data_IF_831457341776
#
_entry.id   IF_831457341776
#
_cell.length_a   1.000
_cell.length_b   1.000
_cell.length_c   1.000
_cell.angle_alpha   90.00
_cell.angle_beta   90.00
_cell.angle_gamma   90.00
#
_symmetry.space_group_name_H-M   'P 1'
#
loop_
_entity.id
_entity.type
_entity.pdbx_description
1 polymer ?
#
# COMPACT_ATOMS: atom_id res chain seq x y z
N UNK A 1 -1.96 -19.18 -13.24
CA UNK A 1 -2.16 -19.37 -14.55
C UNK A 1 -2.33 -20.60 -15.42
N UNK A 2 -1.60 -21.36 -15.19
CA UNK A 2 -1.48 -22.76 -15.91
C UNK A 2 -3.06 -23.43 -16.10
N UNK A 3 -3.60 -23.49 -15.24
CA UNK A 3 -4.75 -23.61 -14.92
C UNK A 3 -5.91 -23.23 -15.84
N UNK A 4 -5.70 -21.78 -15.93
CA UNK A 4 -6.77 -20.69 -17.14
C UNK A 4 -5.85 -21.03 -18.06
N UNK A 5 -5.13 -21.04 -18.63
CA UNK A 5 -4.50 -21.33 -19.79
C UNK A 5 -4.23 -22.55 -20.73
N UNK A 6 -4.58 -23.92 -19.79
CA UNK A 6 -5.10 -24.98 -20.19
C UNK A 6 -6.82 -25.25 -20.79
N UNK A 7 -7.36 -24.38 -20.22
CA UNK A 7 -8.72 -24.52 -19.88
C UNK A 7 -9.52 -23.58 -21.32
N UNK A 8 -8.58 -22.31 -21.54
CA UNK A 8 -8.80 -21.23 -22.45
C UNK A 8 -8.36 -22.62 -23.89
N UNK A 9 -6.88 -23.09 -23.68
CA UNK A 9 -6.65 -24.22 -24.87
C UNK A 9 -7.91 -25.14 -25.05
N UNK A 10 -8.19 -26.16 -24.08
CA UNK A 10 -9.30 -27.04 -24.48
C UNK A 10 -10.82 -26.18 -25.22
N UNK A 11 -11.22 -24.84 -24.40
CA UNK A 11 -12.38 -24.30 -24.64
C UNK A 11 -12.59 -23.79 -26.48
N UNK A 12 -11.22 -23.28 -26.68
CA UNK A 12 -10.95 -23.10 -28.42
C UNK A 12 -10.79 -24.38 -29.34
N UNK A 13 -10.10 -25.30 -28.36
CA UNK A 13 -10.70 -26.92 -29.69
C UNK A 13 -11.86 -27.59 -29.39
N UNK A 14 -12.49 -27.12 -28.55
CA UNK A 14 -13.97 -27.61 -28.57
C UNK A 14 -14.63 -27.05 -29.32
N UNK A 15 -14.66 -25.50 -29.77
CA UNK A 15 -15.36 -24.81 -30.36
C UNK A 15 -14.93 -25.31 -32.25
N UNK A 16 -13.57 -25.53 -32.60
CA UNK A 16 -12.68 -25.64 -33.46
C UNK A 16 -13.63 -26.90 -34.00
N UNK A 17 -13.56 -28.04 -32.98
CA UNK A 17 -14.23 -29.37 -33.31
C UNK A 17 -15.72 -29.47 -33.41
N UNK A 18 -16.83 -28.42 -32.93
CA UNK A 18 -18.30 -28.12 -33.40
C UNK A 18 -18.33 -27.07 -34.45
N UNK A 19 -17.18 -26.34 -34.71
CA UNK A 19 -18.00 -26.10 -36.29
C UNK A 19 -17.28 -27.05 -37.36
N UNK A 20 -15.97 -28.42 -37.05
CA UNK A 20 -16.19 -28.86 -38.45
C UNK A 20 -16.89 -29.97 -38.52
N UNK A 21 -17.63 -30.25 -36.74
CA UNK A 21 -18.70 -31.29 -37.02
C UNK A 21 -20.07 -30.83 -38.00
N UNK A 22 -20.27 -29.32 -37.69
CA UNK A 22 -21.28 -28.24 -38.55
C UNK A 22 -20.86 -28.96 -39.68
N UNK A 23 -19.64 -28.47 -40.68
CA UNK A 23 -19.39 -28.32 -41.90
C UNK A 23 -19.30 -30.09 -42.32
N UNK A 24 -18.80 -30.80 -41.45
CA UNK A 24 -19.39 -32.39 -41.95
C UNK A 24 -20.65 -32.55 -42.34
N UNK A 25 -21.58 -32.32 -41.53
CA UNK A 25 -22.91 -32.57 -41.06
C UNK A 25 -23.77 -31.82 -42.23
N UNK A 26 -23.55 -30.42 -42.40
CA UNK A 26 -23.65 -29.79 -43.50
C UNK A 26 -23.64 -30.46 -44.96
N UNK A 27 -22.53 -31.18 -45.27
CA UNK A 27 -21.86 -32.06 -46.62
C UNK A 27 -22.44 -32.99 -46.45
N UNK A 28 -23.14 -33.31 -45.76
CA UNK A 28 -24.08 -35.13 -45.45
C UNK A 28 -25.46 -35.11 -46.08
N UNK A 29 -25.80 -33.64 -45.94
CA UNK A 29 -27.46 -33.71 -45.37
C UNK A 29 -28.06 -33.65 -44.31
N UNK A 30 -26.93 -33.69 -42.70
CA UNK A 30 -27.54 -34.56 -41.92
C UNK A 30 -27.67 -32.82 -41.23
N UNK A 31 -29.03 -32.78 -41.21
CA UNK A 31 -29.36 -31.35 -40.93
C UNK A 31 -30.31 -31.59 -39.77
N UNK A 32 -30.77 -32.59 -38.96
CA UNK A 32 -31.38 -32.57 -37.79
C UNK A 32 -30.46 -31.98 -36.62
N UNK A 33 -29.09 -32.40 -36.71
CA UNK A 33 -28.23 -32.51 -35.12
C UNK A 33 -27.75 -31.00 -35.96
N UNK A 34 -27.62 -30.48 -36.59
CA UNK A 34 -26.80 -28.72 -36.54
C UNK A 34 -27.42 -28.13 -35.67
N UNK A 35 -28.57 -28.16 -34.94
CA UNK A 35 -28.68 -26.76 -33.98
C UNK A 35 -28.71 -27.21 -32.61
N UNK A 36 -27.73 -28.57 -32.48
CA UNK A 36 -27.60 -28.92 -31.51
C UNK A 36 -25.87 -28.49 -31.13
N UNK A 37 -24.91 -28.56 -32.39
CA UNK A 37 -23.40 -28.40 -32.54
C UNK A 37 -23.57 -26.85 -32.43
N UNK A 38 -24.54 -26.22 -33.31
CA UNK A 38 -24.53 -24.74 -32.80
C UNK A 38 -24.93 -24.44 -31.21
N UNK A 39 -25.59 -24.67 -30.76
CA UNK A 39 -26.27 -24.78 -29.47
C UNK A 39 -24.92 -24.71 -28.28
N UNK A 40 -24.05 -26.09 -28.43
CA UNK A 40 -22.76 -26.57 -28.09
C UNK A 40 -21.59 -25.53 -28.32
N UNK A 41 -21.67 -25.16 -29.66
CA UNK A 41 -20.52 -24.23 -30.65
C UNK A 41 -20.51 -23.17 -29.22
N UNK A 42 -22.05 -22.75 -29.57
CA UNK A 42 -22.11 -20.69 -28.73
C UNK A 42 -22.19 -20.80 -27.10
N UNK A 43 -22.86 -21.85 -26.41
CA UNK A 43 -22.60 -22.06 -25.28
C UNK A 43 -20.59 -22.35 -24.94
N UNK A 44 -19.91 -23.02 -25.68
CA UNK A 44 -18.45 -23.10 -25.37
C UNK A 44 -18.13 -21.63 -25.53
N UNK A 45 -18.20 -20.97 -26.36
CA UNK A 45 -17.71 -19.79 -27.31
C UNK A 45 -18.04 -18.40 -25.68
N UNK A 46 -19.17 -18.62 -25.45
CA UNK A 46 -19.38 -17.79 -24.15
C UNK A 46 -18.88 -18.26 -22.82
N UNK A 47 -18.65 -19.72 -22.67
CA UNK A 47 -18.12 -19.62 -21.49
C UNK A 47 -16.09 -19.28 -22.30
N UNK A 48 -16.00 -19.47 -23.08
CA UNK A 48 -14.39 -18.77 -23.36
C UNK A 48 -14.52 -17.41 -22.87
N UNK A 49 -15.17 -16.81 -23.37
CA UNK A 49 -15.30 -15.58 -23.46
C UNK A 49 -15.14 -15.04 -22.11
N UNK A 50 -16.04 -15.79 -20.99
CA UNK A 50 -15.99 -15.14 -19.41
C UNK A 50 -14.73 -15.51 -18.65
N UNK A 51 -13.94 -16.42 -19.13
CA UNK A 51 -13.14 -17.49 -18.98
C UNK A 51 -11.97 -16.43 -19.28
N UNK A 52 -11.78 -15.58 -20.63
CA UNK A 52 -10.32 -14.72 -20.83
C UNK A 52 -10.88 -13.25 -20.49
N UNK A 53 -12.24 -12.92 -20.29
CA UNK A 53 -12.56 -11.69 -19.38
C UNK A 53 -12.36 -11.74 -17.52
N UNK A 54 -11.90 -12.71 -17.06
CA UNK A 54 -11.47 -12.84 -16.17
C UNK A 54 -12.76 -13.21 -14.75
N UNK A 55 -13.81 -13.42 -15.37
CA UNK A 55 -15.33 -13.26 -14.98
C UNK A 55 -15.30 -14.58 -13.69
N UNK A 56 -14.47 -15.64 -14.38
CA UNK A 56 -14.11 -16.89 -13.75
C UNK A 56 -13.22 -17.28 -12.89
N UNK A 57 -12.45 -15.95 -12.73
CA UNK A 57 -11.13 -16.11 -11.76
C UNK A 57 -10.87 -16.78 -11.12
N UNK A 58 -11.90 -16.70 -9.79
CA UNK A 58 -11.93 -17.07 -8.54
C UNK A 58 -12.43 -18.56 -8.57
N UNK A 59 -12.97 -19.14 -9.87
CA UNK A 59 -12.58 -20.78 -9.68
C UNK A 59 -11.04 -21.55 -10.50
N UNK A 60 -10.38 -20.36 -10.50
CA UNK A 60 -8.72 -21.37 -10.87
C UNK A 60 -8.24 -20.64 -9.86
N UNK A 61 -7.37 -21.13 -8.37
CA UNK A 61 -7.02 -21.12 -7.64
C UNK A 61 -5.19 -20.46 -7.97
N UNK A 62 -5.12 -19.08 -7.53
CA UNK A 62 -3.71 -18.52 -7.80
C UNK A 62 -2.73 -19.72 -7.14
N UNK A 63 -1.49 -19.91 -8.65
CA UNK A 63 -0.94 -21.22 -7.75
C UNK A 63 0.23 -20.29 -6.22
N UNK A 64 -0.42 -21.31 -5.93
CA UNK A 64 0.48 -21.30 -4.26
C UNK A 64 1.97 -20.79 -5.19
N UNK A 65 2.32 -19.67 -5.28
CA UNK A 65 3.66 -18.99 -4.75
C UNK A 65 4.56 -20.06 -3.53
N UNK A 66 5.26 -20.68 -4.16
CA UNK A 66 5.99 -21.84 -3.82
C UNK A 66 7.46 -20.79 -2.62
N UNK A 67 7.00 -20.39 -1.72
CA UNK A 67 8.04 -19.26 -1.25
C UNK A 67 9.18 -20.44 -1.11
N UNK A 68 10.23 -20.35 -1.80
CA UNK A 68 11.32 -20.95 -1.60
C UNK A 68 12.25 -20.94 -0.49
N UNK A 69 11.59 -20.84 0.53
CA UNK A 69 12.72 -21.28 2.14
C UNK A 69 13.60 -20.71 1.75
N UNK A 70 14.09 -19.26 1.78
CA UNK A 70 15.71 -18.84 2.12
C UNK A 70 15.89 -19.26 3.34
N UNK A 71 17.46 -19.14 3.40
CA UNK A 71 18.21 -19.78 4.50
C UNK A 71 17.65 -18.33 5.69
N UNK A 72 17.40 -18.87 7.41
CA UNK A 72 17.35 -17.90 8.10
C UNK A 72 18.15 -17.00 8.39
N UNK A 73 18.72 -15.84 8.10
CA UNK A 73 19.64 -15.09 8.60
C UNK A 73 19.39 -14.53 9.99
N UNK A 74 20.08 -15.12 11.23
CA UNK A 74 19.87 -14.28 12.44
C UNK A 74 20.93 -12.72 12.21
N UNK A 75 20.23 -11.84 13.05
CA UNK A 75 21.19 -10.47 12.98
C UNK A 75 20.84 -10.38 14.40
N UNK A 76 22.31 -10.10 14.80
CA UNK A 76 22.16 -9.68 16.55
C UNK A 76 22.09 -8.01 16.18
N UNK A 77 21.29 -7.33 16.31
CA UNK A 77 20.70 -5.85 16.06
C UNK A 77 21.75 -5.02 17.18
N UNK A 78 22.11 -5.95 18.10
CA UNK A 78 23.06 -4.92 19.54
C UNK A 78 24.21 -4.82 18.99
N UNK A 79 24.99 -5.70 18.04
CA UNK A 79 26.29 -5.59 17.13
C UNK A 79 26.38 -4.96 16.53
N UNK A 80 25.46 -3.96 16.22
CA UNK A 80 24.88 -2.91 14.86
C UNK A 80 25.81 -1.78 15.40
N UNK A 81 26.26 -0.77 14.66
CA UNK A 81 26.26 0.75 14.78
C UNK A 81 24.85 1.00 14.71
N UNK A 82 24.45 2.38 15.55
CA UNK A 82 23.35 3.42 15.35
C UNK A 82 23.10 3.15 14.06
N UNK A 83 23.81 3.65 13.46
CA UNK A 83 23.17 3.76 11.80
C UNK A 83 22.42 2.96 11.03
N UNK A 84 23.45 1.50 11.32
CA UNK A 84 23.04 0.41 10.18
C UNK A 84 21.99 -0.35 11.33
N UNK A 85 21.82 -0.32 12.22
CA UNK A 85 20.90 -0.64 13.23
C UNK A 85 19.34 0.23 12.83
N UNK A 86 19.74 1.26 12.36
CA UNK A 86 18.77 2.06 11.86
C UNK A 86 18.19 1.86 10.56
N UNK A 87 18.87 1.58 9.35
CA UNK A 87 18.35 1.67 8.78
C UNK A 87 17.77 0.06 8.86
N UNK A 88 18.15 -0.56 9.26
CA UNK A 88 17.88 -2.20 9.37
C UNK A 88 16.00 -2.25 9.61
N UNK A 89 16.10 -1.40 10.87
CA UNK A 89 14.85 -1.15 11.40
C UNK A 89 13.46 -0.59 10.72
N UNK A 90 14.46 0.44 9.82
CA UNK A 90 13.40 1.23 9.06
C UNK A 90 13.08 0.46 7.77
N UNK A 91 13.82 -0.60 7.05
CA UNK A 91 13.23 -1.27 5.67
C UNK A 91 12.80 -2.16 6.71
N UNK A 92 12.73 -3.12 7.78
CA UNK A 92 11.68 -3.90 8.54
C UNK A 92 10.21 -3.37 8.13
N UNK A 93 10.10 -2.10 8.34
CA UNK A 93 8.41 -1.99 8.85
C UNK A 93 7.99 -0.81 7.55
N UNK A 94 8.45 -0.86 6.13
CA UNK A 94 8.39 0.10 5.03
C UNK A 94 7.23 -0.83 4.15
N UNK A 95 6.48 -0.04 3.55
CA UNK A 95 6.33 1.38 3.83
C UNK A 95 5.79 2.39 5.36
N UNK A 96 5.99 3.29 5.40
CA UNK A 96 5.91 3.71 6.96
C UNK A 96 4.54 5.06 6.68
N UNK A 97 4.06 5.07 7.50
CA UNK A 97 3.34 6.48 6.94
C UNK A 97 4.05 7.93 7.71
N UNK A 98 4.15 8.90 7.04
CA UNK A 98 4.71 10.24 6.75
C UNK A 98 3.92 10.96 7.57
N UNK A 99 3.59 11.84 8.54
CA UNK A 99 3.12 12.76 9.12
C UNK A 99 3.94 14.17 9.48
N UNK A 100 3.32 15.19 9.15
CA UNK A 100 4.14 16.37 10.16
C UNK A 100 2.96 16.43 11.30
N UNK A 101 3.87 16.33 12.85
CA UNK A 101 3.02 16.83 13.86
C UNK A 101 3.31 18.21 14.22
N UNK A 102 1.88 18.80 14.24
CA UNK A 102 2.25 20.49 14.54
C UNK A 102 2.12 19.98 15.98
N UNK A 103 2.44 20.58 17.12
CA UNK A 103 2.18 21.14 18.72
C UNK A 103 2.53 22.80 18.61
N UNK A 104 2.24 23.25 19.88
CA UNK A 104 2.40 24.14 20.64
C UNK A 104 2.95 24.47 21.97
N UNK A 105 4.05 25.36 22.29
CA UNK A 105 4.43 25.08 23.82
C UNK A 105 2.87 26.37 24.60
N UNK A 106 2.93 26.32 25.42
CA UNK A 106 2.08 26.86 26.54
C UNK A 106 2.42 28.49 26.42
N UNK A 107 3.53 29.02 25.51
CA UNK A 107 3.55 30.35 25.71
C UNK A 107 3.18 30.93 24.30
N UNK A 108 2.82 29.89 23.59
CA UNK A 108 2.04 29.92 22.36
C UNK A 108 3.20 29.98 21.16
N UNK A 109 4.76 29.24 21.66
CA UNK A 109 5.47 29.08 20.31
C UNK A 109 5.25 27.74 19.50
N UNK A 110 4.86 27.61 18.24
CA UNK A 110 4.10 26.42 17.41
C UNK A 110 5.35 25.91 16.85
N UNK A 111 5.85 24.43 17.03
CA UNK A 111 6.34 23.71 16.74
C UNK A 111 5.67 22.52 15.50
N UNK A 112 6.58 22.49 14.32
CA UNK A 112 6.00 20.98 13.28
C UNK A 112 7.10 20.59 12.96
N UNK A 113 7.25 19.16 13.12
CA UNK A 113 8.03 18.49 12.88
C UNK A 113 7.11 16.85 11.77
N UNK A 114 8.78 16.31 11.51
CA UNK A 114 8.08 15.18 10.31
C UNK A 114 8.01 14.11 10.97
N UNK A 115 7.56 12.89 11.30
CA UNK A 115 7.62 11.81 11.56
C UNK A 115 7.33 10.69 11.27
N UNK A 116 7.92 9.52 10.76
CA UNK A 116 7.57 8.35 10.58
C UNK A 116 7.61 6.77 11.34
N UNK A 117 7.68 7.47 12.62
CA UNK A 117 7.31 6.33 13.41
C UNK A 117 5.98 6.29 14.16
N UNK A 118 4.65 7.44 13.25
CA UNK A 118 3.42 6.81 13.81
C UNK A 118 3.10 5.41 13.51
N UNK A 119 2.01 5.08 14.20
CA UNK A 119 0.64 4.05 14.16
C UNK A 119 -0.22 4.12 14.70
N UNK A 120 -1.64 3.55 14.11
CA UNK A 120 -2.50 3.72 14.66
C UNK A 120 -2.38 2.24 15.36
N UNK A 121 -2.83 2.18 16.14
CA UNK A 121 -3.17 0.71 17.26
C UNK A 121 -4.24 0.26 18.10
N UNK A 122 -5.47 0.95 18.09
CA UNK A 122 -6.91 0.91 18.30
C UNK A 122 -7.67 1.76 17.51
N UNK A 123 -9.13 1.50 17.57
CA UNK A 123 -9.77 1.69 16.90
C UNK A 123 -10.91 2.56 18.21
N UNK A 124 -11.47 1.76 19.23
CA UNK A 124 -12.25 2.06 20.22
C UNK A 124 -11.38 1.80 21.33
N UNK A 125 -10.92 2.36 22.20
CA UNK A 125 -10.67 3.98 21.99
C UNK A 125 -10.24 3.93 20.88
N UNK A 126 -10.18 5.19 19.65
CA UNK A 126 -8.82 5.65 18.81
C UNK A 126 -7.54 6.02 19.73
N UNK A 127 -6.80 5.19 19.26
CA UNK A 127 -5.30 5.38 19.71
C UNK A 127 -4.10 5.43 18.72
N UNK A 128 -3.36 6.12 18.85
CA UNK A 128 -2.22 6.14 17.89
C UNK A 128 -0.71 6.33 18.71
N UNK A 129 0.20 5.69 18.44
CA UNK A 129 1.75 5.91 18.73
C UNK A 129 2.71 6.71 17.97
N UNK A 130 3.10 7.08 18.16
CA UNK A 130 4.37 8.12 18.10
C UNK A 130 5.86 7.58 19.00
N UNK A 131 6.96 7.23 18.38
CA UNK A 131 7.87 7.36 19.23
C UNK A 131 8.95 8.54 18.64
N UNK A 132 9.15 9.40 20.34
CA UNK A 132 9.82 10.36 20.07
C UNK A 132 11.40 10.14 21.00
N UNK A 133 12.09 10.17 19.93
CA UNK A 133 13.45 10.36 20.63
C UNK A 133 14.38 11.27 21.19
N UNK A 134 15.17 11.37 21.84
CA UNK A 134 15.75 12.37 21.84
C UNK A 134 16.63 13.25 20.93
N UNK A 135 17.13 14.29 20.22
CA UNK A 135 18.01 14.75 19.31
C UNK A 135 19.25 14.05 19.45
N UNK A 136 20.36 14.37 18.47
CA UNK A 136 21.58 14.12 18.69
C UNK A 136 22.27 14.60 20.13
N UNK A 137 21.86 16.00 20.40
CA UNK A 137 22.89 16.86 21.75
C UNK A 137 21.89 16.37 22.84
N UNK A 138 21.53 15.41 22.88
CA UNK A 138 20.67 15.04 24.20
C UNK A 138 19.37 15.41 24.32
N UNK A 139 19.15 16.91 23.68
CA UNK A 139 17.74 17.55 24.09
C UNK A 139 16.71 16.52 23.51
N UNK A 140 15.60 16.86 24.42
CA UNK A 140 14.47 16.58 24.06
C UNK A 140 13.65 17.56 22.95
N UNK A 141 12.77 16.30 22.30
CA UNK A 141 12.44 17.54 21.26
C UNK A 141 11.54 18.12 21.41
N UNK A 142 11.14 19.18 20.91
CA UNK A 142 10.05 20.33 21.31
C UNK A 142 8.54 19.70 21.05
N UNK A 143 8.44 18.80 19.82
CA UNK A 143 7.15 18.39 20.63
C UNK A 143 6.76 16.97 21.50
N UNK A 144 8.00 16.77 21.66
CA UNK A 144 7.49 16.11 22.91
C UNK A 144 7.58 16.94 24.54
N UNK A 145 8.07 18.25 24.37
CA UNK A 145 8.19 19.30 25.62
C UNK A 145 6.40 19.26 25.47
N UNK A 146 6.07 19.97 24.13
CA UNK A 146 5.20 20.65 23.84
C UNK A 146 3.83 19.42 24.46
N UNK A 147 3.97 18.32 23.81
CA UNK A 147 2.84 17.39 24.23
C UNK A 147 3.03 16.85 25.18
N UNK A 148 3.88 17.18 26.48
CA UNK A 148 3.46 17.17 28.26
C UNK A 148 2.99 18.28 28.61
N UNK A 149 2.97 19.52 27.59
CA UNK A 149 2.73 20.41 28.81
C UNK A 149 1.18 20.90 28.29
N UNK A 150 0.85 20.66 26.60
CA UNK A 150 -0.56 20.99 26.27
C UNK A 150 -1.11 19.71 26.20
N UNK A 151 -0.76 18.62 26.10
CA UNK A 151 -1.31 17.13 25.94
C UNK A 151 -2.30 17.51 24.52
N UNK A 152 -2.01 18.59 23.63
CA UNK A 152 -2.36 18.37 21.90
C UNK A 152 -1.47 18.33 21.03
N UNK A 153 -1.92 17.95 20.13
CA UNK A 153 -0.99 18.05 18.66
C UNK A 153 -1.96 18.08 17.66
N UNK A 154 -1.83 18.13 16.26
CA UNK A 154 -2.15 18.24 15.22
C UNK A 154 -1.47 17.10 14.32
N UNK A 155 -1.92 15.77 13.87
CA UNK A 155 -1.45 15.26 12.52
C UNK A 155 -1.99 15.80 11.32
N UNK A 156 -0.76 16.41 10.22
CA UNK A 156 -1.29 16.15 8.89
C UNK A 156 -0.13 15.38 8.47
N UNK A 157 -1.06 14.65 7.74
CA UNK A 157 -1.02 13.66 6.16
C UNK A 157 -0.49 14.80 5.59
N UNK A 158 0.21 14.51 4.73
CA UNK A 158 0.74 14.80 3.07
C UNK A 158 0.20 14.35 1.98
N UNK A 159 -0.54 15.00 1.24
CA UNK A 159 -0.16 14.26 0.17
C UNK A 159 1.32 14.35 -1.15
N UNK A 160 1.61 13.27 -1.91
CA UNK A 160 2.80 13.40 -2.62
C UNK A 160 2.46 14.42 -3.63
N UNK A 161 3.74 15.25 -3.23
CA UNK A 161 4.01 16.45 -3.62
C UNK A 161 5.54 16.81 -3.86
N UNK A 162 6.14 16.94 -5.22
CA UNK A 162 7.50 17.66 -4.58
C UNK A 162 7.16 19.16 -3.93
N UNK A 163 6.71 19.50 -3.89
CA UNK A 163 6.49 20.83 -2.86
C UNK A 163 6.57 20.55 -1.82
N UNK A 164 5.70 19.52 -1.12
CA UNK A 164 5.80 19.20 0.22
C UNK A 164 6.63 18.56 0.94
N UNK A 165 7.25 17.74 -0.12
CA UNK A 165 8.65 16.72 0.47
C UNK A 165 10.33 17.97 0.56
N UNK A 166 10.04 18.97 0.07
CA UNK A 166 10.84 20.32 0.26
C UNK A 166 10.43 20.68 1.97
N UNK A 167 9.36 20.42 2.22
CA UNK A 167 8.22 21.10 3.64
C UNK A 167 9.25 20.09 4.74
N UNK A 168 8.53 18.99 4.35
CA UNK A 168 9.55 17.91 5.00
C UNK A 168 10.71 18.46 5.11
N UNK A 169 11.58 18.56 4.05
CA UNK A 169 13.00 18.15 4.63
C UNK A 169 13.59 19.78 5.72
N UNK A 170 12.86 20.85 4.90
CA UNK A 170 13.07 21.88 6.29
C UNK A 170 12.37 22.01 7.19
N UNK A 171 11.30 21.27 7.52
CA UNK A 171 10.52 21.40 9.06
C UNK A 171 11.39 19.73 10.30
N UNK A 172 12.46 18.92 9.23
CA UNK A 172 13.60 18.12 10.01
C UNK A 172 14.63 18.70 10.18
N UNK A 173 14.98 20.05 10.12
CA UNK A 173 15.98 20.47 10.38
C UNK A 173 15.98 21.54 12.08
N UNK A 174 16.97 21.25 12.55
CA UNK A 174 17.09 21.45 13.66
C UNK A 174 16.88 23.28 13.99
N UNK A 175 16.00 23.89 14.59
CA UNK A 175 16.38 25.06 14.60
C UNK A 175 16.14 25.29 16.50
N UNK A 176 16.25 26.54 16.50
CA UNK A 176 15.99 26.80 17.89
C UNK A 176 14.80 26.81 18.69
N UNK A 177 14.63 26.38 19.90
CA UNK A 177 13.03 26.04 20.30
C UNK A 177 12.37 27.40 20.99
N UNK A 178 12.70 28.60 20.69
CA UNK A 178 12.34 29.72 20.83
C UNK A 178 11.60 30.03 19.25
N UNK A 179 12.06 29.30 18.29
CA UNK A 179 11.81 30.27 17.16
C UNK A 179 10.60 28.79 16.60
N UNK A 180 10.10 29.34 15.45
CA UNK A 180 8.60 28.70 15.60
C UNK A 180 9.14 27.71 13.54
N UNK A 181 9.06 26.68 13.50
CA UNK A 181 9.18 26.48 11.95
C UNK A 181 8.20 26.95 11.01
N UNK A 182 7.34 27.30 11.50
CA UNK A 182 6.03 27.92 10.44
C UNK A 182 6.39 29.09 9.83
N UNK A 183 7.02 30.37 11.12
CA UNK A 183 7.49 31.29 10.85
C UNK A 183 8.87 31.20 9.95
N UNK A 184 10.08 30.54 10.58
CA UNK A 184 11.08 29.85 9.58
C UNK A 184 10.75 29.85 8.43
N UNK A 185 9.85 28.80 7.72
CA UNK A 185 9.74 28.37 6.77
C UNK A 185 7.92 28.92 6.14
N UNK A 186 7.72 29.82 6.94
CA UNK A 186 6.82 30.93 5.92
C UNK A 186 5.83 30.08 5.66
N UNK A 187 5.31 28.85 6.38
CA UNK A 187 3.67 27.68 6.14
C UNK A 187 2.67 28.27 6.53
N UNK A 188 1.80 28.19 5.66
CA UNK A 188 0.42 28.52 5.15
C UNK A 188 0.00 27.53 6.75
N UNK A 189 -1.03 28.43 7.05
CA UNK A 189 -1.77 27.60 8.35
C UNK A 189 -3.18 27.27 7.72
N UNK A 190 -3.95 26.37 7.98
CA UNK A 190 -5.29 26.27 7.49
C UNK A 190 -5.74 25.81 8.94
N UNK A 191 -6.87 26.88 9.20
CA UNK A 191 -8.15 26.80 10.01
C UNK A 191 -8.57 25.37 10.22
N UNK A 192 -8.40 24.79 11.30
CA UNK A 192 -9.25 23.61 11.57
C UNK A 192 -10.76 24.25 12.08
N UNK A 193 -11.63 22.92 11.19
CA UNK A 193 -13.07 23.49 11.57
C UNK A 193 -13.08 22.32 13.01
N UNK A 194 -13.24 23.29 14.29
CA UNK A 194 -13.48 22.42 15.99
C UNK A 194 -14.98 21.57 15.69
#
# INVERSE_FOLDING_TARGET
MEGKTHVISFLKKCIDYADASIERKTKRGETEDIPKWEAYRDYTAHALMEVEAGELDRWFPAQQVQLKQAESQTIDLESLTHDMRSRWLANLASPRPLALIATSSQEGVRNIAPYTSLSVVSNSPPLAIVSLSANRNDRWRDTLLNLRQTKEAVLNFLPISNRLASIVEQTAQPIDSIKSEWEEFKLEQLEGNE
#
